data_IF_945831545374
#
_entry.id   IF_945831545374
#
_cell.length_a   1.000
_cell.length_b   1.000
_cell.length_c   1.000
_cell.angle_alpha   90.00
_cell.angle_beta   90.00
_cell.angle_gamma   90.00
#
_symmetry.space_group_name_H-M   'P 1'
#
loop_
_entity.id
_entity.type
_entity.pdbx_description
1 polymer ?
#
# COMPACT_ATOMS: atom_id res chain seq x y z
N UNK A 1 -10.52 -11.33 -8.56
CA UNK A 1 -9.63 -12.31 -7.79
C UNK A 1 -8.60 -11.16 -6.93
N UNK A 2 -8.23 -11.95 -5.81
CA UNK A 2 -7.70 -10.99 -4.79
C UNK A 2 -6.50 -10.64 -5.37
N UNK A 3 -5.38 -10.63 -6.69
CA UNK A 3 -4.75 -10.20 -7.19
C UNK A 3 -4.47 -8.88 -7.53
N UNK A 4 -6.28 -8.68 -8.59
CA UNK A 4 -6.87 -7.96 -9.12
C UNK A 4 -7.39 -6.97 -8.04
N UNK A 5 -8.17 -7.05 -7.02
CA UNK A 5 -8.25 -6.28 -6.10
C UNK A 5 -6.95 -5.28 -5.28
N UNK A 6 -5.70 -6.02 -4.86
CA UNK A 6 -4.63 -5.51 -4.71
C UNK A 6 -4.22 -4.65 -5.64
N UNK A 7 -4.60 -5.12 -6.92
CA UNK A 7 -3.95 -3.80 -8.40
C UNK A 7 -5.08 -2.43 -7.94
N UNK A 8 -5.95 -2.68 -8.02
CA UNK A 8 -6.88 -1.67 -7.83
C UNK A 8 -6.55 -0.49 -6.68
N UNK A 9 -6.34 -1.30 -5.40
CA UNK A 9 -6.15 -0.88 -3.95
C UNK A 9 -4.61 0.09 -4.28
N UNK A 10 -3.78 -0.39 -5.04
CA UNK A 10 -2.02 -0.01 -4.83
C UNK A 10 -2.27 1.12 -5.89
N UNK A 11 -3.29 1.37 -6.91
CA UNK A 11 -3.58 2.31 -7.74
C UNK A 11 -4.19 3.38 -7.11
N UNK A 12 -5.07 2.96 -6.23
CA UNK A 12 -5.96 4.00 -5.53
C UNK A 12 -4.78 4.56 -4.82
N UNK A 13 -4.34 3.92 -4.28
CA UNK A 13 -3.22 4.41 -3.14
C UNK A 13 -2.40 5.39 -3.47
N UNK A 14 -1.49 5.08 -4.85
CA UNK A 14 -0.71 6.20 -5.72
C UNK A 14 -1.68 7.65 -5.85
N UNK A 15 -3.04 7.11 -6.64
CA UNK A 15 -3.71 8.44 -6.56
C UNK A 15 -3.82 9.36 -5.38
N UNK A 16 -4.11 8.47 -4.41
CA UNK A 16 -4.52 9.50 -3.59
C UNK A 16 -3.19 9.93 -2.93
N UNK A 17 -1.89 9.57 -2.90
CA UNK A 17 -0.71 10.35 -3.02
C UNK A 17 -0.37 11.69 -3.81
N UNK A 18 -0.82 10.87 -4.83
CA UNK A 18 -0.59 12.43 -6.05
C UNK A 18 -1.29 13.57 -5.98
N UNK A 19 -2.73 12.94 -5.82
CA UNK A 19 -3.66 14.29 -5.48
C UNK A 19 -3.68 15.24 -3.86
N UNK A 20 -3.24 14.83 -2.97
CA UNK A 20 -3.34 14.85 -1.51
C UNK A 20 -1.73 15.43 -1.68
N UNK A 21 -2.14 16.73 -2.00
CA UNK A 21 -0.88 17.90 -1.54
C UNK A 21 -0.75 18.26 -0.03
N UNK A 22 -0.81 17.57 0.81
CA UNK A 22 -1.22 18.05 2.42
C UNK A 22 -0.14 16.95 2.94
N UNK A 23 0.14 15.56 2.35
CA UNK A 23 0.91 14.64 2.27
C UNK A 23 2.30 15.02 2.58
N UNK A 24 3.19 14.73 3.77
CA UNK A 24 4.51 15.42 3.70
C UNK A 24 4.96 14.75 2.42
N UNK A 25 6.19 15.28 1.90
CA UNK A 25 6.91 14.32 0.76
C UNK A 25 7.68 13.54 1.35
N UNK A 26 8.10 13.46 2.25
CA UNK A 26 8.95 12.28 2.97
C UNK A 26 7.65 10.49 2.78
N UNK A 27 6.80 11.33 3.74
CA UNK A 27 6.00 9.84 3.59
C UNK A 27 5.35 9.59 2.50
N UNK A 28 5.25 10.46 1.50
CA UNK A 28 5.11 9.94 -0.08
C UNK A 28 5.48 9.68 -0.52
N UNK A 29 6.70 9.68 -0.39
CA UNK A 29 8.18 9.25 -0.89
C UNK A 29 7.97 7.50 -0.10
N UNK A 30 7.51 7.06 0.87
CA UNK A 30 8.37 5.99 1.85
C UNK A 30 6.40 4.94 1.46
N UNK A 31 5.26 5.95 0.85
CA UNK A 31 4.21 4.94 0.62
C UNK A 31 4.33 4.33 -1.29
N UNK A 32 5.23 5.56 -1.70
CA UNK A 32 4.85 5.33 -2.91
C UNK A 32 6.31 4.17 -3.37
N UNK A 33 7.16 4.07 -2.87
CA UNK A 33 8.02 2.93 -2.45
C UNK A 33 7.29 1.59 -1.94
N UNK A 34 6.69 1.71 -1.45
CA UNK A 34 5.71 0.24 -0.69
C UNK A 34 5.02 -0.05 -1.95
N UNK A 35 4.04 0.83 -2.42
CA UNK A 35 3.11 0.71 -3.46
C UNK A 35 3.82 0.16 -4.56
N UNK A 36 4.79 0.46 -5.05
CA UNK A 36 6.08 0.49 -6.18
C UNK A 36 6.86 -1.01 -5.71
N UNK A 37 7.13 -1.24 -4.29
CA UNK A 37 7.28 -2.75 -4.81
C UNK A 37 6.07 -3.97 -4.63
N UNK A 38 4.49 -3.37 -3.77
CA UNK A 38 3.98 -4.28 -4.41
C UNK A 38 3.80 -4.81 -5.54
N UNK A 39 3.20 -3.42 -6.45
CA UNK A 39 3.46 -3.36 -7.81
C UNK A 39 4.29 -4.32 -9.08
N UNK A 40 5.57 -4.54 -8.33
CA UNK A 40 6.68 -5.51 -8.87
C UNK A 40 6.74 -7.07 -8.66
N UNK A 41 5.77 -7.06 -7.65
CA UNK A 41 5.43 -8.80 -6.69
C UNK A 41 4.42 -8.99 -7.45
N UNK A 42 3.50 -8.30 -7.86
CA UNK A 42 2.07 -8.44 -8.38
C UNK A 42 2.45 -8.53 -9.87
N UNK A 43 3.35 -8.10 -10.65
CA UNK A 43 3.46 -8.18 -11.76
C UNK A 43 4.71 -9.42 -12.15
N UNK A 44 4.83 -10.22 -11.14
CA UNK A 44 5.67 -11.78 -11.45
C UNK A 44 7.43 -11.36 -11.33
N UNK A 45 7.57 -10.29 -11.16
CA UNK A 45 9.04 -9.95 -11.34
C UNK A 45 9.53 -10.17 -10.22
N UNK A 46 9.20 -10.87 -9.03
CA UNK A 46 9.19 -11.20 -7.73
C UNK A 46 8.88 -12.44 -7.55
N UNK A 47 9.75 -13.55 -7.28
CA UNK A 47 9.21 -15.30 -7.21
C UNK A 47 8.94 -15.19 -5.64
N UNK A 48 9.41 -13.54 -4.56
CA UNK A 48 8.60 -13.94 -3.56
C UNK A 48 8.25 -13.31 -2.72
N UNK A 49 7.26 -12.68 -1.95
CA UNK A 49 7.07 -12.13 -1.51
C UNK A 49 7.83 -11.30 -0.33
N UNK A 50 7.79 -10.26 0.23
CA UNK A 50 8.62 -9.77 0.98
C UNK A 50 8.48 -10.30 2.29
N UNK A 51 8.45 -10.46 3.43
CA UNK A 51 8.43 -11.09 4.80
C UNK A 51 7.48 -9.61 5.50
N UNK A 52 8.53 -8.91 5.32
CA UNK A 52 8.00 -7.22 6.19
C UNK A 52 6.63 -6.47 5.43
N UNK A 53 6.62 -6.31 4.12
CA UNK A 53 5.79 -5.78 3.32
C UNK A 53 4.54 -5.43 4.28
N UNK A 54 3.80 -6.58 4.74
CA UNK A 54 2.73 -6.31 5.54
C UNK A 54 3.01 -5.63 6.78
N UNK A 55 3.76 -5.52 7.35
CA UNK A 55 4.57 -5.05 8.36
C UNK A 55 4.37 -3.25 8.60
N UNK A 56 5.16 -3.57 7.05
CA UNK A 56 5.55 -1.94 6.49
C UNK A 56 4.36 -1.59 6.57
N UNK A 57 3.31 -1.37 5.69
CA UNK A 57 1.97 -1.29 5.17
C UNK A 57 1.48 -1.16 6.76
N UNK A 58 1.42 -1.96 7.66
CA UNK A 58 1.05 -1.20 9.14
C UNK A 58 1.60 -0.30 9.88
N UNK A 59 2.72 -0.09 9.61
CA UNK A 59 3.73 1.06 10.42
C UNK A 59 2.87 2.41 9.86
N UNK A 60 2.76 2.04 8.37
CA UNK A 60 2.21 3.13 7.60
C UNK A 60 0.73 3.85 7.91
N UNK A 61 0.06 2.38 8.09
CA UNK A 61 -1.57 2.81 8.83
C UNK A 61 -1.89 3.48 9.92
N UNK A 62 -0.31 3.15 11.10
CA UNK A 62 -0.88 3.89 12.46
C UNK A 62 -0.28 5.60 11.95
N UNK A 63 0.46 5.74 11.15
CA UNK A 63 1.06 7.06 10.66
C UNK A 63 -0.27 7.91 10.35
N UNK A 64 -0.65 7.34 9.54
CA UNK A 64 -2.12 7.29 8.84
C UNK A 64 -3.61 8.04 9.17
N UNK A 65 -4.07 7.03 10.00
CA UNK A 65 -4.76 6.85 10.85
C UNK A 65 -5.80 7.97 11.67
N UNK A 66 -4.72 8.95 11.50
CA UNK A 66 -5.37 10.48 12.35
C UNK A 66 -5.18 11.87 11.35
N UNK A 67 -4.56 11.92 10.49
CA UNK A 67 -4.14 12.72 9.75
C UNK A 67 -4.42 12.56 8.47
N UNK A 68 -4.81 11.32 7.38
CA UNK A 68 -5.02 10.70 6.23
C UNK A 68 -6.39 9.82 6.23
N UNK A 69 -7.41 9.99 6.66
CA UNK A 69 -8.35 8.66 7.02
C UNK A 69 -8.76 7.91 4.98
N UNK A 70 -8.70 8.50 4.53
CA UNK A 70 -9.12 8.27 2.91
C UNK A 70 -7.58 7.27 2.49
N UNK A 71 -6.40 7.35 3.13
CA UNK A 71 -5.10 6.94 2.87
C UNK A 71 -4.95 5.47 3.52
N UNK A 72 -5.60 5.79 5.23
CA UNK A 72 -5.57 5.07 6.03
C UNK A 72 -6.14 3.46 5.32
N UNK A 73 -7.63 4.23 5.00
CA UNK A 73 -8.06 3.39 4.90
C UNK A 73 -7.78 2.20 3.27
N UNK A 74 -7.06 3.21 2.22
CA UNK A 74 -6.78 2.42 1.45
C UNK A 74 -5.83 1.36 1.69
N UNK A 75 -4.80 1.53 2.58
CA UNK A 75 -3.70 1.05 3.10
C UNK A 75 -4.49 -0.69 3.44
N UNK A 76 -5.01 -0.25 5.07
CA UNK A 76 -6.16 -1.04 5.10
C UNK A 76 -6.55 -2.66 4.52
N UNK A 77 -7.35 -1.63 3.24
CA UNK A 77 -7.79 -2.96 2.18
C UNK A 77 -6.54 -3.22 1.89
N UNK A 78 -5.21 -3.10 1.54
CA UNK A 78 -3.99 -3.72 1.02
C UNK A 78 -4.02 -4.57 1.75
N UNK A 79 -3.50 -4.49 3.18
CA UNK A 79 -3.54 -4.96 4.69
C UNK A 79 -4.10 -6.64 4.44
N UNK A 80 -5.48 -6.03 4.35
CA UNK A 80 -6.91 -7.13 4.44
C UNK A 80 -6.83 -8.06 3.23
N UNK A 81 -6.22 -7.95 2.11
CA UNK A 81 -6.04 -8.39 0.94
C UNK A 81 -4.82 -9.12 0.88
N UNK A 82 -3.39 -8.70 1.30
CA UNK A 82 -2.42 -9.40 1.46
C UNK A 82 -2.46 -10.75 2.38
N UNK A 83 -3.42 -10.75 3.82
CA UNK A 83 -3.51 -11.21 4.44
C UNK A 83 -4.24 -12.81 3.99
N UNK A 84 -5.46 -11.76 3.27
CA UNK A 84 -6.65 -13.17 2.29
C UNK A 84 -5.93 -13.99 1.37
N UNK A 85 -4.54 -13.89 1.12
CA UNK A 85 -3.57 -14.14 -0.16
C UNK A 85 -2.65 -15.24 1.29
N UNK A 86 -2.83 -15.32 2.24
CA UNK A 86 -1.64 -16.14 3.16
C UNK A 86 -0.12 -15.67 3.59
N UNK A 87 -0.48 -14.61 2.96
CA UNK A 87 0.96 -13.53 3.26
C UNK A 87 0.84 -13.02 5.02
#
# INVERSE_FOLDING_TARGET
MPKEKLQESVSELKSQLDEHGEVAAVDKQALGELAARLEVMLNGSSEHWEEDLVEEFERQLIQYEEAHPVIARVISQIITTLNGMGL
#
